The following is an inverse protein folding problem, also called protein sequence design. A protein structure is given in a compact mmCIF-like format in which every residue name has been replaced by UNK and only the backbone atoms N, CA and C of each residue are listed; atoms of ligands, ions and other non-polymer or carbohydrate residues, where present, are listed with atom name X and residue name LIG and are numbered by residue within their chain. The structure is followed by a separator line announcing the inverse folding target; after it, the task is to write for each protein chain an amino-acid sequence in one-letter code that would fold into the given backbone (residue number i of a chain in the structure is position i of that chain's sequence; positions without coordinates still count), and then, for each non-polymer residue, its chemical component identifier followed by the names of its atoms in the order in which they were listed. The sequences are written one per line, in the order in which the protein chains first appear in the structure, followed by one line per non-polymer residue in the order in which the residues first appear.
data_IF_484002102919
#
_entry.id   IF_484002102919
#
_cell.length_a   1.000
_cell.length_b   1.000
_cell.length_c   1.000
_cell.angle_alpha   90.00
_cell.angle_beta   90.00
_cell.angle_gamma   90.00
#
_symmetry.space_group_name_H-M   'P 1'
#
loop_
_entity.id
_entity.type
_entity.pdbx_description
1 polymer ?
#
# COMPACT_ATOMS: atom_id res chain seq x y z
N UNK A 1 10.12 -42.05 35.01
CA UNK A 1 9.72 -42.77 34.83
C UNK A 1 8.02 -43.01 34.75
N UNK A 2 7.71 -44.07 33.91
CA UNK A 2 6.14 -44.74 33.95
C UNK A 2 5.88 -44.09 32.48
N UNK A 3 6.30 -45.23 31.34
CA UNK A 3 5.42 -45.19 29.98
C UNK A 3 4.67 -46.07 30.24
N UNK A 4 3.00 -46.16 29.66
CA UNK A 4 1.99 -47.58 29.44
C UNK A 4 0.97 -46.64 28.61
N UNK A 5 0.34 -47.39 28.27
CA UNK A 5 0.29 -48.16 26.79
C UNK A 5 -0.86 -47.90 25.74
N UNK A 6 -1.12 -48.68 24.61
CA UNK A 6 -1.89 -48.69 23.60
C UNK A 6 -2.71 -50.29 23.54
N UNK A 7 -3.74 -50.48 23.78
CA UNK A 7 -4.39 -51.25 22.93
C UNK A 7 -5.87 -51.80 22.75
N UNK A 8 -6.23 -51.28 21.51
CA UNK A 8 -7.34 -51.81 20.54
C UNK A 8 -8.59 -53.31 21.29
N UNK A 9 -9.71 -52.94 20.51
CA UNK A 9 -10.67 -54.51 20.04
C UNK A 9 -11.23 -53.96 19.20
N UNK A 10 -12.00 -54.07 17.91
CA UNK A 10 -12.72 -54.39 16.84
C UNK A 10 -14.15 -54.41 17.51
N UNK A 11 -15.20 -53.98 16.47
CA UNK A 11 -16.21 -54.57 15.26
C UNK A 11 -17.09 -55.72 15.49
N UNK A 12 -18.28 -55.49 14.89
CA UNK A 12 -19.24 -56.36 14.39
C UNK A 12 -20.21 -56.15 13.37
N UNK A 13 -20.34 -56.63 12.64
CA UNK A 13 -20.84 -55.90 11.27
C UNK A 13 -22.67 -56.62 11.88
N UNK A 14 -23.52 -56.24 11.01
CA UNK A 14 -24.58 -56.65 9.60
C UNK A 14 -26.11 -56.82 10.13
N UNK A 15 -26.61 -56.35 8.83
CA UNK A 15 -27.76 -56.97 7.98
C UNK A 15 -29.15 -56.55 8.74
N UNK A 16 -30.39 -55.85 8.19
CA UNK A 16 -31.14 -56.01 6.70
C UNK A 16 -32.09 -57.31 6.89
N UNK A 17 -33.73 -55.88 6.84
CA UNK A 17 -34.78 -56.59 6.16
C UNK A 17 -35.76 -55.47 5.94
N UNK A 18 -36.39 -56.05 4.25
CA UNK A 18 -36.98 -55.14 3.53
C UNK A 18 -38.30 -55.04 3.75
N UNK A 19 -38.79 -54.82 2.45
CA UNK A 19 -40.43 -54.39 2.03
C UNK A 19 -41.16 -53.91 2.43
N UNK A 20 -41.87 -52.74 2.11
CA UNK A 20 -42.60 -52.32 0.61
C UNK A 20 -44.01 -52.31 0.64
N UNK A 21 -44.71 -51.34 -0.02
CA UNK A 21 -45.99 -51.42 -0.83
C UNK A 21 -46.56 -49.82 -1.39
N UNK A 22 -46.79 -49.47 -2.29
CA UNK A 22 -47.31 -49.59 -3.66
C UNK A 22 -48.51 -49.02 -3.53
N UNK A 23 -49.05 -48.44 -4.69
CA UNK A 23 -48.93 -47.36 -5.58
C UNK A 23 -50.31 -46.55 -5.66
N UNK A 24 -50.33 -45.40 -6.21
CA UNK A 24 -51.40 -45.19 -7.42
C UNK A 24 -51.30 -44.29 -8.34
N UNK A 25 -51.60 -44.50 -9.37
CA UNK A 25 -52.39 -43.60 -10.59
C UNK A 25 -51.22 -42.34 -11.07
N UNK A 26 -50.82 -42.26 -12.04
CA UNK A 26 -50.31 -41.41 -13.64
C UNK A 26 -51.34 -40.61 -13.98
N UNK A 27 -51.22 -39.43 -13.78
CA UNK A 27 -51.51 -38.44 -14.93
C UNK A 27 -50.48 -37.79 -15.29
N UNK A 28 -50.58 -38.45 -16.78
CA UNK A 28 -50.05 -37.24 -17.86
C UNK A 28 -50.73 -36.16 -18.48
N UNK A 29 -50.55 -34.91 -17.98
CA UNK A 29 -50.81 -33.62 -18.98
C UNK A 29 -49.60 -32.98 -19.08
N UNK A 30 -49.48 -32.71 -20.60
CA UNK A 30 -48.35 -32.54 -20.92
C UNK A 30 -48.70 -30.67 -21.50
N UNK A 31 -47.63 -30.17 -21.70
CA UNK A 31 -47.56 -28.41 -22.19
C UNK A 31 -48.20 -27.40 -21.22
N UNK A 32 -47.68 -26.23 -20.40
CA UNK A 32 -47.02 -25.26 -21.07
C UNK A 32 -45.86 -24.92 -19.81
N UNK A 33 -44.64 -25.19 -20.16
CA UNK A 33 -43.89 -24.80 -19.03
C UNK A 33 -43.69 -23.44 -20.27
N UNK A 34 -43.60 -22.22 -19.80
CA UNK A 34 -44.08 -21.26 -20.92
C UNK A 34 -42.39 -20.69 -20.84
N UNK A 35 -42.00 -20.76 -22.04
CA UNK A 35 -40.33 -20.89 -22.61
C UNK A 35 -40.11 -20.32 -22.25
N UNK A 36 -41.25 -18.61 -22.05
CA UNK A 36 -40.26 -17.36 -22.19
C UNK A 36 -40.43 -17.00 -20.95
N UNK A 37 -41.23 -17.57 -20.09
CA UNK A 37 -41.05 -17.79 -18.65
C UNK A 37 -39.66 -18.34 -18.04
N UNK A 38 -38.81 -19.42 -18.66
CA UNK A 38 -37.97 -20.07 -18.40
C UNK A 38 -36.75 -19.05 -19.14
N UNK A 39 -36.89 -18.65 -20.18
CA UNK A 39 -35.67 -17.64 -20.70
C UNK A 39 -35.80 -16.41 -20.03
N UNK A 40 -36.67 -15.80 -19.20
CA UNK A 40 -37.13 -15.16 -18.43
C UNK A 40 -36.63 -14.88 -17.20
N UNK A 41 -36.52 -15.86 -16.69
CA UNK A 41 -36.03 -16.39 -14.90
C UNK A 41 -34.04 -16.35 -15.45
N UNK A 42 -33.67 -17.27 -16.52
CA UNK A 42 -32.37 -17.18 -16.60
C UNK A 42 -31.81 -16.05 -17.19
N UNK A 43 -32.70 -14.83 -17.89
CA UNK A 43 -31.95 -13.49 -18.27
C UNK A 43 -32.20 -12.68 -16.70
N UNK A 44 -33.05 -12.86 -15.95
CA UNK A 44 -33.28 -12.36 -14.56
C UNK A 44 -32.23 -12.67 -14.13
N UNK A 45 -31.51 -13.67 -14.16
CA UNK A 45 -30.59 -14.65 -13.19
C UNK A 45 -29.19 -14.26 -13.89
N UNK A 46 -29.28 -13.61 -14.99
CA UNK A 46 -28.26 -12.70 -15.60
C UNK A 46 -28.23 -11.69 -15.48
N UNK A 47 -28.79 -11.01 -15.17
CA UNK A 47 -29.10 -9.11 -14.71
C UNK A 47 -28.12 -9.49 -13.30
N UNK A 48 -27.30 -8.11 -13.45
CA UNK A 48 -26.65 -7.91 -12.52
C UNK A 48 -27.70 -7.55 -11.08
N UNK A 49 -27.89 -8.08 -9.84
CA UNK A 49 -28.60 -8.17 -8.71
C UNK A 49 -28.65 -6.53 -8.33
N UNK A 50 -29.05 -5.63 -8.00
CA UNK A 50 -28.86 -4.45 -7.30
C UNK A 50 -28.63 -4.73 -6.27
N UNK A 51 -28.77 -5.82 -5.36
CA UNK A 51 -28.80 -6.26 -4.07
C UNK A 51 -27.20 -7.63 -3.93
N UNK A 52 -26.66 -7.42 -5.19
CA UNK A 52 -25.10 -7.61 -4.79
C UNK A 52 -24.53 -6.94 -4.63
N UNK A 53 -24.18 -6.73 -2.98
CA UNK A 53 -23.78 -6.09 -1.78
C UNK A 53 -23.03 -5.41 -2.30
N UNK A 54 -23.24 -4.21 -2.77
CA UNK A 54 -22.08 -3.10 -2.51
C UNK A 54 -20.79 -3.22 -2.64
N UNK A 55 -20.25 -3.46 -3.67
CA UNK A 55 -18.92 -3.65 -3.71
C UNK A 55 -18.31 -3.17 -2.14
N UNK A 56 -17.49 -3.96 -1.48
CA UNK A 56 -16.85 -3.31 -0.31
C UNK A 56 -16.41 -2.78 -0.61
N UNK A 57 -16.80 -1.50 0.50
CA UNK A 57 -16.43 -0.11 -0.11
C UNK A 57 -15.09 0.19 0.42
N UNK A 58 -14.43 1.05 -0.75
CA UNK A 58 -12.90 0.41 -0.78
C UNK A 58 -12.48 1.07 0.93
N UNK A 59 -11.96 0.03 1.69
CA UNK A 59 -12.03 0.40 3.19
C UNK A 59 -10.19 0.55 3.15
N UNK A 60 -9.67 1.63 4.11
CA UNK A 60 -8.05 1.32 4.48
C UNK A 60 -8.28 -0.08 5.39
N UNK A 61 -7.03 -0.90 5.10
CA UNK A 61 -7.09 -2.13 6.38
C UNK A 61 -6.02 -1.81 7.13
N UNK A 62 -5.42 -2.00 8.12
CA UNK A 62 -4.93 -1.79 9.12
C UNK A 62 -3.80 -2.96 9.70
N UNK A 63 -2.87 -3.25 9.23
CA UNK A 63 -1.70 -4.45 8.53
C UNK A 63 -1.23 -5.01 10.15
N UNK A 64 -0.89 -6.29 11.06
CA UNK A 64 -0.14 -6.24 11.58
C UNK A 64 0.90 -7.02 11.21
N UNK A 65 1.93 -7.02 11.98
CA UNK A 65 3.35 -7.13 11.42
C UNK A 65 4.16 -7.57 12.50
N UNK A 66 3.48 -8.13 13.75
CA UNK A 66 4.02 -7.93 15.26
C UNK A 66 5.06 -6.95 15.28
N UNK A 67 5.15 -6.15 14.53
CA UNK A 67 6.79 -4.71 14.91
C UNK A 67 6.03 -3.96 16.29
N UNK A 68 6.67 -3.64 17.62
CA UNK A 68 6.03 -2.79 18.66
C UNK A 68 6.33 -1.54 18.27
N UNK A 69 5.11 -0.99 18.79
CA UNK A 69 4.81 0.31 18.52
C UNK A 69 4.64 1.20 16.86
N UNK A 70 4.15 0.26 15.68
CA UNK A 70 4.31 0.23 14.74
C UNK A 70 3.32 -0.23 13.77
N UNK A 71 2.13 0.65 13.75
CA UNK A 71 0.88 -0.05 12.64
C UNK A 71 0.88 0.55 10.72
N UNK A 72 0.65 -0.27 10.45
CA UNK A 72 0.76 -0.60 8.51
C UNK A 72 -0.68 -0.38 8.47
N UNK A 73 -0.95 0.50 7.33
CA UNK A 73 -2.49 1.13 6.44
C UNK A 73 -1.89 0.92 5.48
N UNK A 74 -2.79 0.01 5.01
CA UNK A 74 -2.91 -0.41 3.58
C UNK A 74 -3.41 0.35 3.18
N UNK A 75 -3.70 1.17 1.84
CA UNK A 75 -4.51 1.60 0.71
C UNK A 75 -4.64 0.44 -0.47
N UNK A 76 -6.01 0.26 -0.55
CA UNK A 76 -6.51 -0.41 -1.82
C UNK A 76 -6.16 -0.28 -3.22
N UNK A 77 -5.57 -1.14 -3.52
CA UNK A 77 -4.77 -0.39 -5.52
C UNK A 77 -5.45 0.21 -6.04
N UNK A 78 -7.11 0.27 -5.68
CA UNK A 78 -8.04 1.19 -6.77
C UNK A 78 -8.26 2.54 -5.97
N UNK A 79 -8.09 2.53 -5.00
CA UNK A 79 -7.50 3.86 -4.38
C UNK A 79 -6.26 4.38 -4.27
N UNK A 80 -5.07 3.76 -4.71
CA UNK A 80 -4.35 4.67 -4.66
C UNK A 80 -3.70 5.17 -5.87
N UNK A 81 -4.14 5.28 -7.16
CA UNK A 81 -4.59 6.22 -7.90
C UNK A 81 -5.35 7.05 -8.02
N UNK A 82 -6.35 7.33 -6.69
CA UNK A 82 -6.83 8.31 -5.96
C UNK A 82 -6.39 9.49 -4.86
N UNK A 83 -5.96 8.75 -4.02
CA UNK A 83 -5.29 8.67 -2.49
C UNK A 83 -3.78 8.29 -2.37
N UNK A 84 -3.21 9.21 -3.05
CA UNK A 84 -1.88 8.92 -2.82
C UNK A 84 -1.16 8.87 -0.92
N UNK A 85 -0.39 8.05 -0.85
CA UNK A 85 0.04 8.22 0.64
C UNK A 85 1.36 9.08 1.19
N UNK A 86 1.66 9.57 -0.03
CA UNK A 86 2.15 10.57 0.13
C UNK A 86 1.70 12.39 0.09
N UNK A 87 0.77 12.18 -0.33
CA UNK A 87 -0.02 13.31 -0.41
C UNK A 87 -1.03 13.51 0.95
N UNK A 88 -1.23 12.16 1.25
CA UNK A 88 -2.27 12.27 2.35
C UNK A 88 -1.30 12.63 3.69
N UNK A 89 -0.42 12.01 3.59
CA UNK A 89 0.65 12.19 4.52
C UNK A 89 1.13 13.65 4.84
N UNK A 90 1.59 14.31 3.61
CA UNK A 90 1.68 15.65 3.61
C UNK A 90 0.30 16.55 3.98
N UNK A 91 -0.29 16.36 3.31
CA UNK A 91 -1.59 17.20 3.42
C UNK A 91 -1.67 17.38 5.02
N UNK A 92 -2.34 16.06 5.74
CA UNK A 92 -2.26 15.92 7.10
C UNK A 92 -1.14 16.82 7.98
N UNK A 93 -0.03 16.74 7.87
CA UNK A 93 1.03 17.03 8.58
C UNK A 93 0.94 18.84 8.05
N UNK A 94 0.83 19.55 6.89
CA UNK A 94 0.84 20.73 6.81
C UNK A 94 -0.39 21.21 7.09
N UNK A 95 -1.65 20.86 7.15
CA UNK A 95 -2.75 21.13 8.18
C UNK A 95 -2.37 21.11 9.63
N UNK A 96 -1.87 20.29 10.20
CA UNK A 96 -1.91 20.07 11.78
C UNK A 96 -0.48 21.04 11.71
N UNK A 97 0.20 22.26 10.92
CA UNK A 97 1.42 23.01 11.27
C UNK A 97 0.90 24.24 10.89
N UNK A 98 -0.52 24.43 10.55
CA UNK A 98 -1.35 25.45 10.87
C UNK A 98 -1.41 25.92 12.06
N UNK A 99 -1.02 27.03 12.51
CA UNK A 99 -1.57 27.82 13.97
C UNK A 99 -2.65 27.58 14.35
N UNK A 100 -4.26 27.78 13.27
CA UNK A 100 -5.34 27.84 13.79
C UNK A 100 -6.22 25.92 13.43
N UNK A 101 -5.04 25.43 13.24
CA UNK A 101 -5.44 23.95 13.29
C UNK A 101 -6.03 23.82 15.22
N UNK A 102 -7.61 23.60 14.68
CA UNK A 102 -8.39 22.92 15.73
C UNK A 102 -8.86 21.25 15.86
N UNK A 103 -8.56 20.82 14.59
CA UNK A 103 -9.01 19.17 14.32
C UNK A 103 -8.25 18.31 15.52
N UNK A 104 -8.70 17.23 14.99
CA UNK A 104 -8.29 16.22 15.93
C UNK A 104 -7.00 15.87 16.10
N UNK A 105 -6.38 15.79 17.10
CA UNK A 105 -4.61 15.89 17.77
C UNK A 105 -4.66 14.09 18.19
N UNK A 106 -3.97 13.33 17.13
CA UNK A 106 -3.91 12.31 17.47
C UNK A 106 -3.06 12.62 18.89
N UNK A 107 -3.53 11.84 20.02
CA UNK A 107 -2.40 11.31 21.02
C UNK A 107 -1.58 10.28 21.01
N UNK A 108 -1.74 9.37 20.19
CA UNK A 108 -0.84 8.17 20.07
C UNK A 108 0.20 7.83 18.72
N UNK A 109 -0.02 8.84 17.64
CA UNK A 109 0.85 8.55 16.47
C UNK A 109 1.95 10.20 16.55
N UNK A 110 3.05 9.39 16.78
CA UNK A 110 4.23 10.38 17.06
C UNK A 110 4.41 10.60 15.62
N UNK A 111 4.63 9.61 14.67
CA UNK A 111 4.85 9.70 13.25
C UNK A 111 4.41 9.34 12.15
N UNK A 112 4.28 10.05 11.39
CA UNK A 112 3.51 9.17 9.54
C UNK A 112 4.99 9.32 8.89
N UNK A 113 4.70 7.63 8.32
CA UNK A 113 5.55 7.52 7.31
C UNK A 113 4.89 7.09 5.68
N UNK A 114 4.81 8.03 4.90
CA UNK A 114 4.41 7.70 3.83
C UNK A 114 5.21 6.55 2.91
N UNK A 115 4.72 5.36 2.17
CA UNK A 115 5.56 4.97 1.82
C UNK A 115 4.47 4.08 0.45
N UNK A 116 4.73 4.66 -1.05
CA UNK A 116 4.63 4.52 -1.81
C UNK A 116 3.99 3.02 -2.84
N UNK A 117 5.21 2.22 -2.10
CA UNK A 117 4.98 0.59 -3.40
C UNK A 117 6.39 -0.20 -2.00
N UNK A 118 5.97 -1.13 -1.99
CA UNK A 118 5.93 -2.12 -0.96
C UNK A 118 6.91 -3.32 -1.75
N UNK A 119 7.44 -4.12 -1.32
CA UNK A 119 7.96 -5.38 -1.28
C UNK A 119 9.08 -6.10 -0.39
N UNK A 120 9.09 -7.58 -0.93
CA UNK A 120 10.06 -8.11 -0.06
C UNK A 120 10.96 -7.59 0.08
N UNK A 121 11.97 -7.98 1.28
CA UNK A 121 13.69 -7.94 0.86
C UNK A 121 14.45 -8.62 0.01
N UNK A 122 13.75 -9.46 0.17
CA UNK A 122 14.75 -11.02 -0.79
C UNK A 122 14.49 -10.87 -2.42
N UNK A 123 15.07 -11.21 -3.25
CA UNK A 123 14.40 -11.58 -4.31
C UNK A 123 14.64 -10.39 -5.33
N UNK A 124 16.00 -9.35 -5.34
CA UNK A 124 15.59 -8.23 -5.39
C UNK A 124 14.76 -7.00 -5.49
N UNK A 125 14.17 -7.20 -4.35
CA UNK A 125 12.74 -6.43 -4.23
C UNK A 125 13.12 -4.98 -3.97
N UNK A 126 14.41 -4.59 -4.13
CA UNK A 126 15.02 -3.21 -3.71
C UNK A 126 14.88 -2.79 -4.88
N UNK A 127 15.63 -3.92 -6.29
CA UNK A 127 15.87 -3.21 -7.35
C UNK A 127 14.77 -2.90 -8.21
N UNK A 128 13.79 -3.87 -8.13
CA UNK A 128 12.60 -3.64 -8.60
C UNK A 128 11.37 -2.23 -8.01
N UNK A 129 11.58 -1.99 -6.66
CA UNK A 129 11.09 -0.78 -6.08
C UNK A 129 11.56 0.41 -6.68
N UNK A 130 13.25 0.31 -6.90
CA UNK A 130 13.66 1.43 -7.92
C UNK A 130 13.39 1.69 -9.11
N UNK A 131 13.40 0.91 -9.91
CA UNK A 131 12.93 0.23 -11.31
C UNK A 131 11.54 0.81 -11.44
N UNK A 132 10.28 0.49 -10.53
CA UNK A 132 9.26 0.87 -10.69
C UNK A 132 8.63 2.35 -9.91
N UNK A 133 9.40 2.89 -8.65
CA UNK A 133 9.04 3.89 -8.52
C UNK A 133 10.06 5.32 -9.30
N UNK A 134 11.07 4.98 -8.79
CA UNK A 134 12.41 6.34 -9.27
C UNK A 134 12.01 7.00 -10.69
N UNK A 135 11.43 6.12 -11.94
CA UNK A 135 11.33 6.98 -13.49
C UNK A 135 10.46 7.91 -13.40
N UNK A 136 9.44 7.74 -12.90
CA UNK A 136 8.23 8.81 -12.36
C UNK A 136 8.85 10.36 -11.74
N UNK A 137 10.06 10.35 -11.02
CA UNK A 137 10.48 11.19 -10.57
C UNK A 137 12.02 11.45 -11.02
N UNK A 138 12.72 10.87 -11.47
CA UNK A 138 14.08 11.30 -11.96
C UNK A 138 14.43 10.57 -13.26
N UNK A 139 13.48 10.31 -14.45
CA UNK A 139 13.88 10.56 -15.52
C UNK A 139 13.87 11.16 -16.17
N UNK A 140 15.28 11.22 -16.96
CA UNK A 140 15.45 12.78 -17.71
C UNK A 140 15.01 12.12 -19.18
N UNK A 141 13.73 12.86 -19.84
CA UNK A 141 13.96 12.62 -21.37
C UNK A 141 14.81 13.66 -22.54
N UNK A 142 15.32 12.87 -23.73
CA UNK A 142 15.99 13.56 -24.67
C UNK A 142 15.39 14.41 -25.38
N UNK A 143 14.70 15.58 -25.21
CA UNK A 143 14.26 16.60 -26.48
C UNK A 143 15.91 16.35 -27.21
N UNK A 144 15.62 16.41 -28.22
CA UNK A 144 16.59 16.93 -29.30
C UNK A 144 16.28 18.53 -29.74
N UNK A 145 14.91 18.77 -29.52
CA UNK A 145 14.22 20.05 -30.40
C UNK A 145 13.81 21.08 -29.44
N UNK A 146 13.85 21.53 -28.04
CA UNK A 146 13.15 22.55 -27.67
C UNK A 146 14.42 23.47 -27.18
N UNK A 147 13.94 24.67 -28.24
CA UNK A 147 14.60 26.03 -27.79
C UNK A 147 13.70 26.09 -26.67
N UNK A 148 14.06 27.62 -25.50
CA UNK A 148 13.66 28.03 -24.08
C UNK A 148 12.74 28.82 -24.68
N UNK A 149 11.60 28.18 -24.71
CA UNK A 149 10.09 29.16 -24.74
C UNK A 149 10.29 29.41 -23.05
N UNK A 150 10.27 30.95 -22.83
CA UNK A 150 9.45 30.94 -21.06
C UNK A 150 8.27 30.86 -21.29
N UNK A 151 7.85 30.82 -19.98
CA UNK A 151 6.47 30.86 -19.37
C UNK A 151 6.23 29.04 -19.68
N UNK A 152 6.67 27.53 -19.01
CA UNK A 152 5.73 26.53 -18.72
C UNK A 152 5.88 26.08 -17.14
N UNK A 153 4.75 26.44 -16.28
CA UNK A 153 4.37 25.54 -14.88
C UNK A 153 3.90 24.47 -15.35
N UNK A 154 4.87 23.64 -15.67
CA UNK A 154 4.75 21.97 -15.41
C UNK A 154 5.77 21.21 -15.46
N UNK A 155 6.59 21.17 -14.29
CA UNK A 155 7.68 19.58 -14.37
C UNK A 155 8.17 19.73 -15.80
N UNK A 156 9.49 20.26 -15.62
CA UNK A 156 10.82 20.59 -16.83
C UNK A 156 11.50 19.43 -16.27
N UNK A 157 11.66 18.33 -17.06
CA UNK A 157 11.86 16.82 -17.41
C UNK A 157 13.42 16.67 -17.75
N UNK A 158 14.08 17.91 -17.97
CA UNK A 158 15.44 18.55 -18.69
C UNK A 158 16.74 18.59 -17.71
N UNK A 159 15.96 19.35 -16.49
CA UNK A 159 16.60 19.72 -15.41
C UNK A 159 16.79 18.83 -14.70
N UNK A 160 18.01 18.68 -13.98
CA UNK A 160 18.34 17.56 -12.53
C UNK A 160 18.46 18.31 -11.53
N UNK A 161 17.82 17.23 -10.72
CA UNK A 161 17.59 17.57 -9.03
C UNK A 161 18.52 17.59 -8.42
N UNK A 162 18.60 18.28 -7.40
CA UNK A 162 19.12 17.60 -5.91
C UNK A 162 18.42 16.64 -5.45
N UNK A 163 19.16 15.23 -4.61
CA UNK A 163 18.49 14.72 -3.59
C UNK A 163 19.49 14.15 -2.61
N UNK A 164 18.59 13.49 -1.76
CA UNK A 164 19.16 12.68 -0.62
C UNK A 164 18.21 11.03 -0.38
N UNK A 165 18.81 10.60 -0.17
CA UNK A 165 18.72 8.91 0.44
C UNK A 165 18.47 8.75 1.73
N UNK A 166 17.33 8.34 2.32
CA UNK A 166 17.40 8.20 3.74
C UNK A 166 16.62 6.95 3.86
N UNK A 167 17.68 5.95 4.24
CA UNK A 167 17.45 4.55 4.72
C UNK A 167 17.05 4.51 6.36
N UNK A 168 15.93 3.65 6.60
CA UNK A 168 15.86 3.68 7.88
C UNK A 168 15.37 1.93 8.10
N UNK A 169 16.26 1.39 8.90
CA UNK A 169 16.16 -0.18 8.63
C UNK A 169 15.87 -0.94 10.38
N UNK A 170 14.38 -1.24 10.61
CA UNK A 170 14.23 -2.13 11.80
C UNK A 170 14.08 -3.46 11.71
N UNK A 171 14.40 -4.00 12.53
CA UNK A 171 14.00 -5.43 12.57
C UNK A 171 14.86 -6.25 11.39
N UNK A 172 15.57 -5.74 11.34
CA UNK A 172 16.13 -6.90 9.95
C UNK A 172 18.09 -6.13 10.02
N UNK A 173 18.20 -7.53 9.91
CA UNK A 173 19.81 -7.74 9.69
C UNK A 173 20.63 -8.18 8.80
N UNK A 174 20.15 -8.10 7.34
CA UNK A 174 20.35 -8.62 6.53
C UNK A 174 20.70 -7.46 5.10
N UNK A 175 19.82 -6.63 5.49
CA UNK A 175 19.78 -5.10 4.72
C UNK A 175 20.72 -4.07 5.39
N UNK A 176 22.36 -3.60 4.43
CA UNK A 176 23.33 -3.20 4.91
C UNK A 176 22.69 -1.75 4.62
N UNK A 177 22.54 -0.57 5.19
CA UNK A 177 22.37 0.98 5.15
C UNK A 177 23.07 1.36 3.89
N UNK A 178 24.37 1.24 4.05
CA UNK A 178 25.39 1.87 2.94
C UNK A 178 24.88 0.89 1.36
N UNK A 179 24.98 -0.24 1.22
CA UNK A 179 24.50 -1.20 0.20
C UNK A 179 23.11 -0.28 -0.59
N UNK A 180 21.85 -0.69 0.74
CA UNK A 180 20.91 0.11 -0.12
C UNK A 180 21.15 1.50 -0.66
N UNK A 181 21.76 2.64 -0.21
CA UNK A 181 22.04 3.85 -0.35
C UNK A 181 22.87 3.98 -1.13
N UNK A 182 23.96 2.75 -2.15
CA UNK A 182 24.90 2.89 -3.04
C UNK A 182 23.51 2.36 -4.39
N UNK A 183 22.50 1.45 -3.66
CA UNK A 183 21.96 0.86 -4.92
C UNK A 183 20.99 1.80 -5.79
N UNK A 184 20.49 3.02 -4.71
CA UNK A 184 19.47 3.49 -4.75
C UNK A 184 20.10 4.71 -5.68
N UNK A 185 21.26 5.30 -5.41
CA UNK A 185 21.77 6.05 -6.11
C UNK A 185 22.17 5.87 -6.98
N UNK A 186 22.62 4.54 -7.46
CA UNK A 186 23.15 4.10 -8.94
C UNK A 186 21.77 3.76 -9.88
N UNK A 187 20.56 3.53 -9.30
CA UNK A 187 19.40 3.59 -9.90
C UNK A 187 19.00 5.07 -10.46
N UNK A 188 19.09 6.12 -9.65
CA UNK A 188 18.85 7.33 -9.83
C UNK A 188 19.87 8.09 -10.72
N UNK A 189 21.30 7.70 -10.85
CA UNK A 189 22.22 8.02 -11.50
C UNK A 189 22.10 7.37 -12.74
N UNK A 190 21.12 6.15 -13.17
CA UNK A 190 20.78 5.78 -14.75
C UNK A 190 19.82 6.21 -15.08
N UNK A 191 18.34 6.90 -14.70
CA UNK A 191 17.75 7.48 -14.43
C UNK A 191 18.22 8.72 -15.07
N UNK A 192 18.78 9.67 -14.68
CA UNK A 192 19.03 11.47 -14.60
C UNK A 192 20.28 11.27 -15.45
N UNK A 193 20.80 10.21 -16.26
CA UNK A 193 21.71 10.62 -16.76
C UNK A 193 23.17 11.47 -16.64
N UNK A 194 23.53 11.60 -15.43
CA UNK A 194 24.18 12.49 -14.51
C UNK A 194 23.78 13.58 -13.93
N UNK A 195 22.68 14.31 -14.44
CA UNK A 195 21.93 15.64 -14.13
C UNK A 195 21.85 15.56 -12.66
N UNK A 196 21.46 14.85 -12.23
CA UNK A 196 20.85 14.74 -10.37
C UNK A 196 22.29 14.65 -9.86
N UNK A 197 21.73 15.15 -8.60
CA UNK A 197 23.32 15.79 -7.79
C UNK A 197 22.91 15.17 -6.36
N UNK A 198 23.44 14.86 -5.30
CA UNK A 198 23.00 14.29 -4.53
C UNK A 198 23.51 15.68 -3.23
N UNK A 199 22.36 15.93 -2.36
CA UNK A 199 22.58 17.01 -1.26
C UNK A 199 21.93 16.70 -0.39
N UNK A 200 22.85 16.29 0.93
CA UNK A 200 22.05 15.98 2.36
C UNK A 200 21.43 16.65 2.98
N UNK A 201 21.75 18.14 2.64
CA UNK A 201 21.07 19.60 3.28
C UNK A 201 19.91 20.22 2.76
N UNK A 202 20.29 20.44 1.26
CA UNK A 202 19.83 20.93 0.49
C UNK A 202 18.83 20.50 -0.57
N UNK A 203 17.93 19.23 -0.36
CA UNK A 203 17.90 18.59 -1.32
C UNK A 203 15.99 18.91 -2.19
N UNK A 204 16.06 18.47 -3.59
CA UNK A 204 14.48 19.40 -3.86
C UNK A 204 13.28 17.92 -3.61
N UNK A 205 14.27 16.90 -3.53
CA UNK A 205 13.62 15.34 -3.67
C UNK A 205 14.37 14.33 -2.43
N UNK A 206 13.99 13.66 -2.09
CA UNK A 206 13.89 12.93 -0.41
C UNK A 206 13.61 11.84 -1.03
N UNK A 207 14.41 10.67 -0.87
CA UNK A 207 13.94 8.62 -1.19
C UNK A 207 14.18 8.68 0.10
N UNK A 208 13.12 8.07 0.60
CA UNK A 208 12.49 7.43 2.01
C UNK A 208 12.55 5.67 1.58
N UNK A 209 13.85 5.36 2.07
CA UNK A 209 13.86 3.63 2.03
C UNK A 209 13.20 3.13 3.48
N UNK A 210 12.21 2.48 3.16
CA UNK A 210 11.58 2.08 5.37
C UNK A 210 12.12 0.36 5.04
N UNK A 211 12.82 -0.30 5.88
CA UNK A 211 12.89 -1.71 5.82
C UNK A 211 11.65 -2.12 7.00
N UNK A 212 11.05 -2.89 7.25
CA UNK A 212 10.49 -3.43 8.62
C UNK A 212 10.51 -5.06 8.12
N UNK A 213 11.38 -5.83 9.19
CA UNK A 213 11.45 -7.06 9.15
C UNK A 213 11.69 -7.63 7.95
N UNK A 214 11.19 -8.33 6.95
CA UNK A 214 11.49 -8.92 5.12
C UNK A 214 10.96 -8.11 4.55
N UNK A 215 10.25 -6.68 5.19
CA UNK A 215 9.90 -5.91 3.62
C UNK A 215 10.38 -4.55 3.45
N UNK A 216 10.50 -4.21 2.77
CA UNK A 216 11.18 -3.06 2.17
C UNK A 216 9.97 -2.33 1.60
N UNK A 217 9.88 -0.66 1.96
CA UNK A 217 8.90 0.10 1.30
C UNK A 217 9.57 1.41 1.21
N UNK A 218 9.50 2.26 -0.42
CA UNK A 218 9.82 3.33 -0.87
C UNK A 218 8.81 4.73 -1.11
N UNK A 219 9.39 5.97 -1.03
CA UNK A 219 8.45 6.55 -0.80
C UNK A 219 9.53 8.01 -1.61
N UNK A 220 9.45 8.67 -2.35
CA UNK A 220 9.88 10.09 -2.55
C UNK A 220 8.51 10.95 -2.10
N UNK A 221 9.53 11.94 -1.89
CA UNK A 221 9.04 13.41 -0.61
C UNK A 221 9.87 14.68 -1.18
N UNK A 222 8.79 15.43 -0.74
CA UNK A 222 10.12 16.98 -0.98
C UNK A 222 10.63 17.70 0.23
N UNK A 223 10.77 18.58 -0.25
CA UNK A 223 11.88 19.29 0.67
C UNK A 223 11.13 20.06 1.87
N UNK A 224 9.81 19.92 1.79
CA UNK A 224 8.66 20.24 2.62
C UNK A 224 9.34 19.04 3.81
N UNK A 225 9.10 17.45 3.80
CA UNK A 225 10.12 16.81 5.03
C UNK A 225 10.44 17.44 5.83
N UNK A 226 11.77 17.94 5.90
CA UNK A 226 12.13 18.76 7.14
C UNK A 226 11.53 20.36 7.97
N UNK A 227 10.57 20.96 7.18
CA UNK A 227 9.99 21.96 7.60
C UNK A 227 8.66 20.79 8.23
N UNK A 228 8.37 20.35 8.06
CA UNK A 228 7.40 19.71 8.76
C UNK A 228 7.45 17.94 10.02
N UNK A 229 9.00 18.73 10.02
CA UNK A 229 9.23 18.04 11.37
C UNK A 229 9.60 16.11 10.95
N UNK A 230 10.09 15.91 9.73
CA UNK A 230 9.96 14.71 9.16
C UNK A 230 9.10 13.79 9.32
N UNK A 231 7.28 14.54 9.34
CA UNK A 231 6.30 14.37 9.23
C UNK A 231 5.99 13.73 10.92
N UNK A 232 6.93 14.00 11.41
CA UNK A 232 6.21 14.10 13.55
C UNK A 232 5.37 14.92 14.14
N UNK A 233 4.20 13.94 13.63
CA UNK A 233 2.57 14.80 14.16
C UNK A 233 3.01 15.33 15.87
N UNK A 234 3.77 14.40 16.82
CA UNK A 234 4.12 15.01 17.72
C UNK A 234 4.63 16.69 17.98
N UNK A 235 5.78 16.41 17.67
CA UNK A 235 6.66 17.40 17.22
C UNK A 235 6.04 18.43 16.61
N UNK A 236 5.30 18.27 15.51
CA UNK A 236 4.22 20.05 14.81
C UNK A 236 3.44 20.03 15.87
N UNK A 237 2.87 19.40 16.45
CA UNK A 237 1.80 19.70 17.54
C UNK A 237 1.96 20.43 18.76
N UNK A 238 3.43 19.84 19.10
CA UNK A 238 4.15 20.38 20.29
C UNK A 238 4.63 22.04 19.97
N UNK A 239 5.00 22.48 18.32
CA UNK A 239 5.89 23.56 18.28
C UNK A 239 4.60 24.29 18.45
N UNK A 240 3.48 24.54 18.46
CA UNK A 240 2.16 25.57 18.54
C UNK A 240 2.54 25.78 20.08
N UNK A 241 2.88 25.28 20.97
CA UNK A 241 3.01 25.62 22.54
C UNK A 241 3.77 26.28 23.22
N UNK A 242 5.23 26.14 22.45
CA UNK A 242 6.66 26.88 22.64
C UNK A 242 6.85 28.56 22.41
N UNK A 243 5.77 28.88 21.68
CA UNK A 243 5.65 30.44 20.92
C UNK A 243 5.08 31.25 22.73
N UNK A 244 3.92 30.75 23.31
CA UNK A 244 3.39 31.65 24.35
C UNK A 244 4.16 31.94 25.63
N UNK A 245 5.79 31.93 25.98
CA UNK A 245 6.48 31.88 27.12
C UNK A 245 7.55 32.76 26.71
N UNK A 246 7.36 33.74 26.02
CA UNK A 246 8.53 34.84 26.14
C UNK A 246 7.32 36.40 25.94
#
# INVERSE_FOLDING_TARGET
MGTLAFSSHELDQNSSTTEENAENAHSNEDVDRDIEADIQAELDSLKPQPNAASAPSQKLSCVELDIPCVSFVRFPSELVSSHNPVEIVRKLCTTAARKDFQGPRSRYIKRLTPISIVRKTMANGLESLCDELLPAHFLVEEDPSTKPAANDTGNSHSQGFKFAIRPTIRNNNKMNRDQVIQTVAAKVEALGKKKHSVDLKDYDKLILIDVYRNIVGMSVVGSEFETLKRFNLAEIHSSHFGDDDT
#
